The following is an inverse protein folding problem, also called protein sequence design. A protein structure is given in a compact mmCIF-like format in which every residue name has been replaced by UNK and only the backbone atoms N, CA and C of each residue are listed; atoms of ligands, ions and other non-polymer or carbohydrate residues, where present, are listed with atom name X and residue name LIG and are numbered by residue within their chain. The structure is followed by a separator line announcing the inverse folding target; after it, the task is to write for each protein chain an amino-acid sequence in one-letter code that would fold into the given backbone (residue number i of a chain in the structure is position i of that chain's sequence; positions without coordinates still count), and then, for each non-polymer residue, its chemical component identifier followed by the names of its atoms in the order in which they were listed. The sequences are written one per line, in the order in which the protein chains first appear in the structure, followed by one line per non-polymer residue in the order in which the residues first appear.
data_IF_338431293167
#
_entry.id   IF_338431293167
#
_cell.length_a   1.000
_cell.length_b   1.000
_cell.length_c   1.000
_cell.angle_alpha   90.00
_cell.angle_beta   90.00
_cell.angle_gamma   90.00
#
_symmetry.space_group_name_H-M   'P 1'
#
loop_
_entity.id
_entity.type
_entity.pdbx_description
1 polymer ?
#
# COMPACT_ATOMS: atom_id res chain seq x y z
N UNK A 1 -9.89 -1.66 18.10
CA UNK A 1 -9.17 -1.88 17.20
C UNK A 1 -9.15 -1.13 15.66
N UNK A 2 -8.70 -1.71 14.89
CA UNK A 2 -9.10 -0.56 12.83
C UNK A 2 -10.07 -1.44 12.52
N UNK A 3 -10.13 -2.29 12.81
CA UNK A 3 -11.16 -3.66 12.36
C UNK A 3 -12.56 -3.20 13.36
N UNK A 4 -12.44 -3.15 14.21
CA UNK A 4 -13.84 -3.30 14.72
C UNK A 4 -14.23 -1.33 14.66
N UNK A 5 -13.62 -0.75 14.52
CA UNK A 5 -14.29 0.45 13.45
C UNK A 5 -14.72 0.60 12.35
N UNK A 6 -13.95 -0.11 11.38
CA UNK A 6 -14.46 -0.63 10.25
C UNK A 6 -15.99 -1.42 10.19
N UNK A 7 -16.13 -2.37 11.07
CA UNK A 7 -17.20 -3.18 10.77
C UNK A 7 -18.35 -2.73 11.51
N UNK A 8 -18.35 -1.24 12.25
CA UNK A 8 -19.51 -0.51 12.91
C UNK A 8 -19.85 0.55 11.73
N UNK A 9 -18.87 1.18 10.87
CA UNK A 9 -19.35 2.05 9.83
C UNK A 9 -19.99 1.18 8.28
N UNK A 10 -19.76 -0.48 8.41
CA UNK A 10 -20.01 -0.88 7.69
C UNK A 10 -21.99 -0.97 7.42
N UNK A 11 -22.11 -0.90 5.72
CA UNK A 11 -23.91 -0.50 5.93
C UNK A 11 -24.22 -1.95 5.86
N UNK A 12 -25.32 -2.56 5.50
CA UNK A 12 -26.20 -3.59 4.92
C UNK A 12 -25.59 -3.87 3.89
N UNK A 13 -25.28 -5.83 3.59
CA UNK A 13 -24.69 -5.91 2.89
C UNK A 13 -23.11 -5.87 2.55
N UNK A 14 -22.50 -4.80 3.24
CA UNK A 14 -21.40 -4.46 2.65
C UNK A 14 -20.20 -5.51 3.30
N UNK A 15 -18.82 -5.30 2.89
CA UNK A 15 -17.94 -6.17 3.51
C UNK A 15 -16.69 -5.24 4.09
N UNK A 16 -15.92 -5.77 5.45
CA UNK A 16 -14.93 -5.48 5.81
C UNK A 16 -13.39 -6.45 5.49
N UNK A 17 -12.72 -5.88 4.76
CA UNK A 17 -11.40 -6.27 4.05
C UNK A 17 -10.42 -5.87 5.19
N UNK A 18 -8.92 -6.25 5.99
CA UNK A 18 -8.34 -5.84 6.24
C UNK A 18 -6.91 -6.84 5.99
N UNK A 19 -6.01 -5.82 5.59
CA UNK A 19 -3.98 -6.71 4.91
C UNK A 19 -3.75 -6.93 6.15
N UNK A 20 -4.02 -6.30 7.34
CA UNK A 20 -2.60 -6.03 8.59
C UNK A 20 -3.79 -6.29 9.89
N UNK A 21 -2.89 -6.54 10.78
CA UNK A 21 -3.94 -6.69 12.47
C UNK A 21 -4.80 -7.28 12.60
N UNK A 22 -5.76 -7.73 13.63
CA UNK A 22 -6.20 -8.69 14.57
C UNK A 22 -7.28 -8.47 13.89
N UNK A 23 -8.59 -9.45 13.07
CA UNK A 23 -9.67 -9.52 12.56
C UNK A 23 -10.96 -9.42 13.78
N UNK A 24 -12.32 -8.56 13.24
CA UNK A 24 -13.55 -8.50 14.27
C UNK A 24 -14.33 -9.24 13.04
N UNK A 25 -14.93 -10.16 13.43
CA UNK A 25 -16.17 -10.55 12.35
C UNK A 25 -17.33 -9.58 12.05
N UNK A 26 -17.74 -9.02 10.88
CA UNK A 26 -17.75 -10.19 9.84
C UNK A 26 -16.65 -9.86 8.74
N UNK A 27 -15.56 -8.85 9.65
CA UNK A 27 -14.41 -8.70 8.26
C UNK A 27 -13.86 -9.94 8.56
N UNK A 28 -12.71 -9.66 7.55
CA UNK A 28 -12.11 -11.22 7.36
C UNK A 28 -10.51 -10.83 6.34
N UNK A 29 -9.30 -11.13 7.13
CA UNK A 29 -8.03 -11.00 6.30
C UNK A 29 -7.84 -11.57 4.65
N UNK A 30 -7.14 -10.20 3.83
CA UNK A 30 -6.76 -10.74 2.64
C UNK A 30 -5.38 -10.79 2.86
N UNK A 31 -4.24 -11.36 2.41
CA UNK A 31 -3.30 -11.31 1.94
C UNK A 31 -2.79 -11.64 0.74
N UNK A 32 -2.55 -10.66 -0.21
CA UNK A 32 -2.54 -10.58 -2.00
C UNK A 32 -1.58 -11.21 -1.92
N UNK A 33 -2.30 -11.62 -3.57
CA UNK A 33 -0.98 -12.79 -4.40
C UNK A 33 -0.63 -12.05 -5.23
N UNK A 34 0.66 -11.91 -5.98
CA UNK A 34 1.32 -10.92 -6.91
C UNK A 34 0.76 -11.73 -8.02
N UNK A 35 0.93 -10.82 -9.09
CA UNK A 35 -0.07 -11.17 -10.54
C UNK A 35 0.41 -10.01 -11.71
N UNK A 36 1.13 -10.25 -12.67
CA UNK A 36 1.34 -9.42 -13.69
C UNK A 36 0.22 -9.38 -14.62
N UNK A 37 -0.75 -9.71 -14.54
CA UNK A 37 -2.15 -10.05 -15.16
C UNK A 37 -2.94 -8.37 -14.24
N UNK A 38 -2.42 -8.27 -13.11
CA UNK A 38 -3.43 -7.29 -12.84
C UNK A 38 -2.96 -6.14 -13.12
N UNK A 39 -1.48 -6.12 -13.65
CA UNK A 39 -0.84 -4.91 -14.11
C UNK A 39 -1.11 -4.96 -15.50
N UNK A 40 -1.22 -5.76 -16.30
CA UNK A 40 -1.44 -5.24 -17.24
C UNK A 40 -3.59 -5.14 -17.49
N UNK A 41 -4.40 -4.97 -16.80
CA UNK A 41 -5.32 -4.80 -16.26
C UNK A 41 -5.13 -3.11 -16.27
N UNK A 42 -4.53 -2.51 -15.27
CA UNK A 42 -3.80 -1.01 -14.74
C UNK A 42 -3.45 -0.55 -15.75
N UNK A 43 -2.85 -1.30 -16.56
CA UNK A 43 -1.78 -0.28 -18.05
C UNK A 43 -2.67 1.16 -18.35
N UNK A 44 -3.98 0.84 -19.28
CA UNK A 44 -4.98 2.03 -19.40
C UNK A 44 -5.01 2.86 -18.70
N UNK A 45 -5.20 2.84 -17.67
CA UNK A 45 -5.24 4.02 -16.23
C UNK A 45 -3.97 4.31 -15.84
N UNK A 46 -2.86 3.73 -16.11
CA UNK A 46 -1.49 4.14 -15.69
C UNK A 46 -1.12 5.13 -16.64
N UNK A 47 -1.03 4.43 -17.61
CA UNK A 47 -1.13 5.19 -19.55
C UNK A 47 -1.79 7.20 -19.81
N UNK A 48 -2.90 6.34 -18.98
CA UNK A 48 -3.70 8.21 -19.22
C UNK A 48 -3.48 8.85 -18.04
N UNK A 49 -2.98 8.32 -17.19
CA UNK A 49 -2.58 9.09 -16.04
C UNK A 49 -3.70 9.47 -14.75
N UNK A 50 -4.29 8.52 -14.87
CA UNK A 50 -5.76 8.41 -13.81
C UNK A 50 -5.22 7.60 -13.15
N UNK A 51 -4.51 6.86 -12.89
CA UNK A 51 -3.91 6.31 -11.68
C UNK A 51 -2.34 6.41 -11.89
N UNK A 52 -1.75 7.05 -10.84
CA UNK A 52 -0.31 7.89 -10.54
C UNK A 52 -0.05 7.29 -9.94
N UNK A 53 1.62 7.30 -9.44
CA UNK A 53 2.39 6.73 -8.61
C UNK A 53 2.80 8.00 -7.56
N UNK A 54 2.38 7.54 -6.06
CA UNK A 54 2.94 8.38 -5.42
C UNK A 54 4.14 7.76 -4.69
N UNK A 55 5.24 8.78 -5.04
CA UNK A 55 6.67 8.47 -4.53
C UNK A 55 6.88 9.48 -3.34
N UNK A 56 7.16 9.28 -2.25
CA UNK A 56 7.37 9.85 -1.23
C UNK A 56 8.56 11.36 -1.32
N UNK A 57 8.30 12.15 -0.79
CA UNK A 57 8.82 13.45 -1.12
C UNK A 57 10.42 13.35 -1.00
N UNK A 58 10.57 12.77 0.30
CA UNK A 58 12.22 12.12 0.22
C UNK A 58 12.79 11.15 -0.10
N UNK A 59 12.29 11.02 -0.91
CA UNK A 59 12.86 9.96 -2.07
C UNK A 59 12.94 10.46 -3.38
N UNK A 60 13.69 9.93 -4.13
CA UNK A 60 14.42 8.68 -4.05
C UNK A 60 16.06 8.59 -3.09
N UNK A 61 16.01 7.62 -2.82
CA UNK A 61 17.49 7.37 -1.95
C UNK A 61 18.13 6.80 -3.17
N UNK A 62 19.45 6.94 -2.84
CA UNK A 62 20.37 6.57 -3.07
C UNK A 62 20.49 4.60 -3.01
N UNK A 63 21.38 3.85 -3.53
CA UNK A 63 21.45 2.67 -3.35
C UNK A 63 22.44 2.50 -1.80
N UNK A 64 23.49 3.21 -1.62
CA UNK A 64 24.53 3.60 -0.62
C UNK A 64 23.30 3.34 0.59
N UNK A 65 22.27 4.45 0.71
CA UNK A 65 21.38 4.62 1.47
C UNK A 65 19.97 4.00 1.92
N UNK A 66 19.65 2.68 2.16
CA UNK A 66 18.98 1.66 2.09
C UNK A 66 18.90 1.58 3.31
N UNK A 67 19.32 1.79 4.61
CA UNK A 67 19.57 1.72 6.04
C UNK A 67 18.43 2.96 6.46
N UNK A 68 19.19 4.03 6.06
CA UNK A 68 18.61 5.54 5.99
C UNK A 68 16.97 5.71 5.06
N UNK A 69 16.95 4.66 4.26
CA UNK A 69 15.22 4.72 3.30
C UNK A 69 14.46 3.98 4.05
N UNK A 70 14.87 2.43 4.58
CA UNK A 70 14.00 1.50 5.80
C UNK A 70 13.99 2.50 7.30
N UNK A 71 15.04 3.16 7.67
CA UNK A 71 14.51 3.63 9.40
C UNK A 71 13.31 4.55 8.96
N UNK A 72 13.22 5.38 7.82
CA UNK A 72 12.45 6.14 7.29
C UNK A 72 11.01 5.41 7.29
N UNK A 73 11.00 4.22 6.48
CA UNK A 73 9.85 3.16 6.64
C UNK A 73 9.12 3.48 7.45
N UNK A 74 9.86 2.89 8.83
CA UNK A 74 9.32 2.30 9.86
C UNK A 74 9.09 3.64 10.73
N UNK A 75 9.28 4.48 10.86
CA UNK A 75 8.67 6.10 11.42
C UNK A 75 7.15 5.78 10.79
N UNK A 76 6.49 5.07 9.56
CA UNK A 76 5.44 5.35 9.64
C UNK A 76 4.84 6.80 9.26
N UNK A 77 5.59 7.64 8.95
CA UNK A 77 5.68 8.98 7.91
C UNK A 77 5.70 8.83 6.77
N UNK A 78 5.32 7.87 5.70
CA UNK A 78 5.71 7.70 4.66
C UNK A 78 4.64 8.50 3.86
N UNK A 79 4.41 9.25 2.82
CA UNK A 79 3.50 9.69 2.08
C UNK A 79 3.54 9.30 0.94
N UNK A 80 3.07 8.13 0.33
CA UNK A 80 3.37 7.46 -1.22
C UNK A 80 4.44 5.79 -0.93
N UNK A 81 5.43 5.97 -1.87
CA UNK A 81 6.47 4.87 -1.58
C UNK A 81 7.58 5.35 -1.24
N UNK A 82 8.15 4.81 -1.15
CA UNK A 82 9.82 4.91 -1.10
C UNK A 82 10.13 4.24 -1.87
N UNK A 83 11.32 4.74 -2.47
CA UNK A 83 11.88 4.28 -3.59
C UNK A 83 13.15 4.36 -3.66
N UNK A 84 14.22 3.32 -3.97
CA UNK A 84 15.76 3.33 -3.97
C UNK A 84 15.86 3.27 -5.76
N UNK A 85 16.49 4.48 -6.08
CA UNK A 85 17.19 4.81 -7.25
C UNK A 85 18.18 5.82 -7.37
N UNK A 86 19.32 5.70 -8.07
CA UNK A 86 19.50 4.73 -8.84
C UNK A 86 19.97 3.20 -8.33
N UNK A 87 19.97 1.65 -8.56
CA UNK A 87 20.57 0.72 -7.91
C UNK A 87 21.40 0.34 -9.70
N UNK A 88 23.12 -0.47 -7.93
CA UNK A 88 24.52 -0.47 -9.27
C UNK A 88 23.91 -1.71 -10.28
#
# INVERSE_FOLDING_TARGET
MECDRAVKAIKEGGSVVVLTGAVTPPGFRFVVTSSGAVLEKLNPYLESGKVKPVVDSKGPFPFSNVVEAFSYLETNRATGKVVIHPIP
#
